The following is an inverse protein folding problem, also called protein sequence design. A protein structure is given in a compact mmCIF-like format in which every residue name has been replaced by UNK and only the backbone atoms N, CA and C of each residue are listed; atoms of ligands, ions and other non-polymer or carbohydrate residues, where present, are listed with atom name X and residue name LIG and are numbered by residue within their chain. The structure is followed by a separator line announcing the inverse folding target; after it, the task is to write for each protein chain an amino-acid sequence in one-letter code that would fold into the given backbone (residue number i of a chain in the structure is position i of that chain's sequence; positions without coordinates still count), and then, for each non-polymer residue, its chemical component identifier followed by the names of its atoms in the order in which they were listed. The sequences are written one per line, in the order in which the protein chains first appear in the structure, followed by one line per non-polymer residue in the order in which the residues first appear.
data_IF_688406732326
#
_entry.id   IF_688406732326
#
_cell.length_a   1.000
_cell.length_b   1.000
_cell.length_c   1.000
_cell.angle_alpha   90.00
_cell.angle_beta   90.00
_cell.angle_gamma   90.00
#
_symmetry.space_group_name_H-M   'P 1'
#
loop_
_entity.id
_entity.type
_entity.pdbx_description
1 polymer ?
#
# COMPACT_ATOMS: atom_id res chain seq x y z
N UNK A 1 54.73 9.26 -30.88
CA UNK A 1 54.55 8.46 -29.90
C UNK A 1 53.28 8.19 -29.22
N UNK A 2 52.77 7.15 -29.13
CA UNK A 2 51.52 6.93 -28.83
C UNK A 2 51.48 6.12 -27.66
N UNK A 3 50.70 7.23 -26.47
CA UNK A 3 50.23 6.84 -25.42
C UNK A 3 49.71 5.33 -24.92
N UNK A 4 50.18 4.81 -24.28
CA UNK A 4 49.89 3.33 -23.63
C UNK A 4 48.15 3.83 -23.13
N UNK A 5 47.40 2.67 -23.56
CA UNK A 5 46.05 3.05 -22.64
C UNK A 5 46.25 2.05 -21.66
N UNK A 6 45.76 2.23 -20.52
CA UNK A 6 45.68 1.86 -19.31
C UNK A 6 44.99 0.41 -19.26
N UNK A 7 45.33 -0.83 -19.06
CA UNK A 7 44.49 -2.02 -19.01
C UNK A 7 43.48 -1.92 -17.79
N UNK A 8 42.03 -2.10 -18.35
CA UNK A 8 41.06 -1.93 -17.50
C UNK A 8 41.57 -3.84 -16.59
N UNK A 9 40.86 -3.50 -15.37
CA UNK A 9 41.14 -4.87 -14.71
C UNK A 9 40.05 -5.40 -15.01
N UNK A 10 39.70 -6.73 -15.72
CA UNK A 10 38.51 -7.48 -15.44
C UNK A 10 38.27 -7.60 -13.72
N UNK A 11 37.58 -7.38 -13.21
CA UNK A 11 36.47 -7.68 -12.07
C UNK A 11 36.10 -9.37 -12.02
N UNK A 12 37.03 -10.14 -12.03
CA UNK A 12 36.94 -11.91 -11.48
C UNK A 12 35.65 -11.73 -10.58
N UNK A 13 34.69 -12.17 -11.10
CA UNK A 13 33.84 -12.75 -9.92
C UNK A 13 33.95 -13.49 -8.36
N UNK A 14 34.27 -12.84 -7.72
CA UNK A 14 34.09 -13.20 -6.24
C UNK A 14 33.17 -14.02 -6.11
N UNK A 15 32.70 -15.16 -6.16
CA UNK A 15 31.67 -15.94 -5.40
C UNK A 15 32.05 -16.19 -4.20
N UNK A 16 31.54 -15.28 -3.12
CA UNK A 16 31.70 -15.28 -2.18
C UNK A 16 31.04 -16.61 -1.03
N UNK A 17 32.07 -17.35 -0.86
CA UNK A 17 31.97 -18.57 0.43
C UNK A 17 31.17 -18.69 1.30
N UNK A 18 30.35 -19.41 1.33
CA UNK A 18 29.63 -19.41 2.95
C UNK A 18 30.26 -19.50 4.01
N UNK A 19 29.44 -18.62 5.08
CA UNK A 19 29.82 -18.18 6.13
C UNK A 19 31.29 -16.54 5.81
N UNK A 20 31.49 -16.15 5.01
CA UNK A 20 31.70 -14.89 4.41
C UNK A 20 30.91 -14.12 4.51
N UNK A 21 31.80 -12.72 5.29
CA UNK A 21 30.84 -11.18 5.30
C UNK A 21 31.18 -10.82 3.76
N UNK A 22 30.40 -11.03 2.83
CA UNK A 22 30.17 -10.80 1.44
C UNK A 22 29.18 -9.45 1.20
N UNK A 23 29.99 -8.01 0.01
CA UNK A 23 29.18 -7.24 0.10
C UNK A 23 27.98 -8.11 -0.54
N UNK A 24 26.44 -7.05 -0.52
CA UNK A 24 25.66 -7.36 -1.54
C UNK A 24 25.75 -6.68 -2.67
N UNK A 25 25.46 -7.97 -3.65
CA UNK A 25 25.22 -7.95 -4.64
C UNK A 25 25.07 -6.33 -5.74
N UNK A 26 24.16 -6.04 -5.04
CA UNK A 26 23.41 -4.67 -5.62
C UNK A 26 24.74 -3.21 -4.89
N UNK A 27 25.24 -3.60 -3.99
CA UNK A 27 25.54 -2.24 -3.07
C UNK A 27 26.31 -1.38 -3.87
N UNK A 28 27.05 -1.96 -4.89
CA UNK A 28 27.45 -0.38 -5.82
C UNK A 28 26.78 -0.16 -6.51
N UNK A 29 25.33 -0.66 -6.72
CA UNK A 29 24.20 -0.19 -7.76
C UNK A 29 23.45 0.79 -6.87
N UNK A 30 23.48 1.06 -5.33
CA UNK A 30 22.65 1.58 -4.41
C UNK A 30 23.68 2.60 -3.90
N UNK A 31 24.85 2.70 -3.88
CA UNK A 31 25.49 3.81 -3.38
C UNK A 31 25.69 4.64 -4.39
N UNK A 32 25.76 4.13 -5.90
CA UNK A 32 26.17 4.88 -6.94
C UNK A 32 24.74 5.51 -7.42
N UNK A 33 23.57 5.01 -7.19
CA UNK A 33 22.14 5.68 -7.54
C UNK A 33 21.83 5.19 -8.52
N UNK A 34 22.58 3.95 -9.47
CA UNK A 34 22.22 3.17 -10.75
C UNK A 34 21.19 1.77 -10.12
N UNK A 35 21.12 1.76 -9.14
CA UNK A 35 19.94 1.18 -9.09
C UNK A 35 18.51 1.19 -9.35
N UNK A 36 17.97 0.31 -10.43
CA UNK A 36 16.54 0.38 -11.03
C UNK A 36 15.35 0.21 -9.96
N UNK A 37 14.52 1.20 -9.51
CA UNK A 37 13.18 1.11 -8.74
C UNK A 37 12.26 1.31 -9.74
N UNK A 38 10.87 1.09 -9.41
CA UNK A 38 9.96 1.27 -10.10
C UNK A 38 9.37 2.45 -10.87
N UNK A 39 9.57 3.46 -9.56
CA UNK A 39 9.73 4.98 -10.53
C UNK A 39 11.18 5.48 -11.15
N UNK A 40 12.03 4.79 -11.04
CA UNK A 40 13.14 5.18 -12.02
C UNK A 40 12.83 4.61 -13.75
N UNK A 41 11.65 4.30 -13.69
CA UNK A 41 11.34 3.45 -15.04
C UNK A 41 10.94 4.61 -16.12
N UNK A 42 11.74 5.14 -17.21
CA UNK A 42 10.75 5.62 -18.02
C UNK A 42 9.36 5.50 -18.17
N UNK A 43 8.59 6.70 -18.20
CA UNK A 43 6.95 6.88 -17.79
C UNK A 43 6.79 6.31 -19.45
N UNK A 44 6.14 5.39 -20.21
CA UNK A 44 5.05 5.35 -21.42
C UNK A 44 4.41 6.45 -21.33
N UNK A 45 4.55 6.70 -23.13
CA UNK A 45 3.64 7.72 -23.41
C UNK A 45 2.18 7.26 -23.23
N UNK A 46 1.37 8.20 -22.83
CA UNK A 46 -0.26 8.09 -22.45
C UNK A 46 -0.45 7.38 -21.08
N UNK A 47 0.44 7.06 -20.14
CA UNK A 47 0.43 6.54 -18.94
C UNK A 47 -0.72 7.88 -17.73
N UNK A 48 -1.40 6.78 -17.47
CA UNK A 48 -2.53 7.76 -16.67
C UNK A 48 -1.98 6.96 -15.16
N UNK A 49 -2.04 8.49 -14.24
CA UNK A 49 -1.59 8.06 -12.63
C UNK A 49 -3.10 8.28 -11.88
N UNK A 50 -2.49 7.09 -10.78
CA UNK A 50 -3.74 6.89 -10.12
C UNK A 50 -3.49 7.30 -8.44
N UNK A 51 -4.72 8.16 -7.98
CA UNK A 51 -4.57 8.73 -6.28
C UNK A 51 -6.05 8.21 -5.89
N UNK A 52 -5.67 7.61 -4.57
CA UNK A 52 -6.46 6.82 -3.98
C UNK A 52 -7.29 7.81 -3.07
N UNK A 53 -8.89 8.19 -2.67
CA UNK A 53 -9.29 8.83 -1.98
C UNK A 53 -9.70 7.89 -0.57
N UNK A 54 -9.25 8.36 0.61
CA UNK A 54 -9.60 7.68 1.82
C UNK A 54 -10.34 8.20 3.14
N UNK A 55 -10.60 7.12 3.47
CA UNK A 55 -11.75 7.35 4.41
C UNK A 55 -11.25 8.48 5.76
N UNK A 56 -11.92 9.86 6.13
CA UNK A 56 -11.31 11.09 7.26
C UNK A 56 -11.50 9.79 8.44
N UNK A 57 -12.60 8.80 8.86
CA UNK A 57 -12.85 8.67 9.79
C UNK A 57 -11.96 7.15 9.98
N UNK A 58 -11.91 7.13 11.33
CA UNK A 58 -11.56 5.67 12.07
C UNK A 58 -12.19 4.60 11.90
N UNK A 59 -13.84 4.82 12.26
CA UNK A 59 -14.82 4.12 12.06
C UNK A 59 -15.86 4.66 11.55
N UNK A 60 -16.92 4.04 10.92
CA UNK A 60 -18.10 4.66 10.17
C UNK A 60 -18.84 3.56 9.22
N UNK A 61 -20.51 3.46 9.12
CA UNK A 61 -21.17 2.84 8.87
C UNK A 61 -22.14 4.00 8.20
N UNK A 62 -22.86 3.03 6.98
CA UNK A 62 -23.54 4.04 5.94
C UNK A 62 -22.81 4.80 5.38
N UNK A 63 -21.80 4.72 4.86
CA UNK A 63 -20.75 5.85 3.89
C UNK A 63 -21.60 5.43 2.33
N UNK A 64 -21.12 7.12 2.05
CA UNK A 64 -22.05 7.17 1.08
C UNK A 64 -21.16 8.33 0.36
N UNK A 65 -20.85 8.14 -0.96
CA UNK A 65 -19.72 9.43 -1.94
C UNK A 65 -20.83 10.26 -2.71
N UNK A 66 -20.50 11.30 -2.94
CA UNK A 66 -20.61 12.34 -3.89
C UNK A 66 -19.35 12.72 -4.30
N UNK A 67 -19.07 12.03 -5.80
CA UNK A 67 -17.30 12.21 -6.67
C UNK A 67 -17.65 13.11 -7.99
N UNK A 68 -19.29 13.92 -7.88
CA UNK A 68 -19.49 14.59 -9.33
C UNK A 68 -18.04 15.72 -9.58
N UNK A 69 -17.54 16.07 -8.04
CA UNK A 69 -16.77 17.43 -8.21
C UNK A 69 -15.07 16.62 -8.56
N UNK A 70 -15.43 15.09 -8.31
CA UNK A 70 -14.17 14.85 -8.67
C UNK A 70 -13.74 14.32 -9.98
N UNK A 71 -15.04 13.92 -10.33
CA UNK A 71 -15.18 13.57 -12.24
C UNK A 71 -15.23 14.73 -12.69
N UNK A 72 -15.18 16.08 -12.57
CA UNK A 72 -15.31 17.24 -13.49
C UNK A 72 -13.66 17.56 -13.15
N UNK A 73 -12.73 17.48 -12.03
CA UNK A 73 -11.81 18.06 -12.45
C UNK A 73 -10.74 17.76 -13.36
N UNK A 74 -9.93 19.13 -13.18
CA UNK A 74 -8.74 18.90 -14.92
C UNK A 74 -8.33 17.61 -14.71
N UNK A 75 -8.26 16.85 -16.47
CA UNK A 75 -7.51 16.08 -16.30
C UNK A 75 -7.83 14.57 -15.85
N UNK A 76 -8.77 14.24 -15.09
CA UNK A 76 -9.93 13.11 -14.66
C UNK A 76 -10.08 12.26 -15.77
N UNK A 77 -9.54 11.66 -15.79
CA UNK A 77 -10.14 10.20 -16.91
C UNK A 77 -11.25 9.71 -16.26
N UNK A 78 -11.36 9.25 -15.29
CA UNK A 78 -11.96 8.02 -14.58
C UNK A 78 -11.79 8.17 -13.17
N UNK A 79 -13.23 7.39 -12.53
CA UNK A 79 -13.00 7.21 -10.87
C UNK A 79 -13.75 6.17 -10.73
N UNK A 80 -12.99 5.29 -10.32
CA UNK A 80 -12.99 3.79 -10.02
C UNK A 80 -13.84 3.58 -8.46
N UNK A 81 -14.71 2.75 -8.31
CA UNK A 81 -16.05 2.17 -6.67
C UNK A 81 -15.17 1.16 -6.70
N UNK A 82 -16.17 0.45 -5.72
CA UNK A 82 -16.14 -0.89 -5.94
C UNK A 82 -16.83 -1.47 -6.34
N UNK A 83 -18.47 -0.81 -7.30
CA UNK A 83 -19.06 -1.01 -7.83
C UNK A 83 -18.68 -0.93 -9.36
N UNK A 84 -16.98 -0.69 -9.81
CA UNK A 84 -16.44 -1.25 -10.94
C UNK A 84 -15.23 -2.36 -10.93
N UNK A 85 -15.33 -3.05 -9.69
CA UNK A 85 -14.66 -4.54 -9.49
C UNK A 85 -15.14 -5.16 -10.44
N UNK A 86 -14.78 -6.11 -11.04
CA UNK A 86 -15.21 -6.78 -11.74
C UNK A 86 -14.97 -8.24 -11.24
N UNK A 87 -14.71 -8.60 -10.19
CA UNK A 87 -14.69 -9.81 -9.20
C UNK A 87 -14.95 -9.27 -8.01
N UNK A 88 -14.27 -10.08 -7.33
CA UNK A 88 -14.04 -9.99 -5.81
C UNK A 88 -13.39 -8.74 -5.50
N UNK A 89 -14.59 -8.01 -4.55
CA UNK A 89 -13.73 -7.14 -3.58
C UNK A 89 -12.54 -7.13 -2.65
N UNK A 90 -12.50 -8.52 -2.03
CA UNK A 90 -11.78 -9.04 -1.05
C UNK A 90 -9.97 -9.11 -2.19
N UNK A 91 -9.77 -8.43 -1.00
CA UNK A 91 -7.69 -9.29 -1.83
C UNK A 91 -7.43 -9.78 -0.74
N UNK A 92 -7.74 -10.32 0.43
CA UNK A 92 -7.19 -10.68 1.59
C UNK A 92 -5.81 -11.88 1.28
N UNK A 93 -5.16 -11.94 1.76
CA UNK A 93 -4.05 -13.24 1.50
C UNK A 93 -4.42 -14.69 1.84
N UNK A 94 -4.74 -14.29 3.03
CA UNK A 94 -5.33 -15.86 3.97
C UNK A 94 -6.65 -15.83 4.41
N UNK A 95 -6.95 -14.89 5.34
CA UNK A 95 -8.28 -14.72 5.52
C UNK A 95 -9.41 -13.77 4.97
N UNK A 96 -10.51 -13.45 4.33
CA UNK A 96 -11.89 -12.80 4.16
C UNK A 96 -11.78 -11.59 5.33
N UNK A 97 -11.73 -10.33 4.66
CA UNK A 97 -12.13 -9.21 5.22
C UNK A 97 -11.25 -7.98 4.80
N UNK A 98 -10.01 -7.78 3.82
CA UNK A 98 -9.22 -7.07 3.71
C UNK A 98 -10.03 -6.59 1.91
N UNK A 99 -11.04 -5.38 2.18
CA UNK A 99 -11.45 -4.66 0.83
C UNK A 99 -10.92 -3.95 -0.25
N UNK A 100 -11.08 -4.21 -0.83
CA UNK A 100 -9.72 -3.05 -1.66
C UNK A 100 -10.77 -1.52 -1.99
N UNK A 101 -11.95 -1.88 -2.34
CA UNK A 101 -12.62 -0.15 -1.78
C UNK A 101 -13.51 -0.31 -0.59
N UNK A 102 -13.75 0.06 0.44
CA UNK A 102 -14.47 0.56 1.34
C UNK A 102 -15.62 0.70 0.72
N UNK A 103 -17.02 0.36 1.03
CA UNK A 103 -18.24 0.45 0.33
C UNK A 103 -19.30 0.49 1.62
N UNK A 104 -20.01 1.02 2.10
CA UNK A 104 -21.39 1.22 3.45
C UNK A 104 -20.23 1.13 4.67
N UNK A 105 -19.44 0.31 4.89
CA UNK A 105 -18.62 0.39 6.28
C UNK A 105 -17.29 0.89 6.24
N UNK A 106 -16.69 1.69 7.36
CA UNK A 106 -14.78 2.00 7.28
C UNK A 106 -14.90 1.30 9.34
N UNK A 107 -13.11 0.60 8.55
CA UNK A 107 -12.80 0.06 10.01
C UNK A 107 -11.57 0.67 10.47
N UNK A 108 -11.01 1.67 9.48
CA UNK A 108 -10.07 2.18 10.22
C UNK A 108 -9.71 3.71 9.20
N UNK A 109 -8.84 4.67 9.77
CA UNK A 109 -8.65 5.64 9.11
C UNK A 109 -7.92 5.37 8.21
N UNK A 110 -7.97 6.06 6.70
CA UNK A 110 -7.05 6.01 5.46
C UNK A 110 -7.42 5.16 4.58
N UNK A 111 -8.88 4.19 4.92
CA UNK A 111 -9.12 3.25 4.08
C UNK A 111 -9.68 3.56 3.12
N UNK A 112 -9.26 2.91 2.06
CA UNK A 112 -9.67 3.57 0.24
C UNK A 112 -10.50 2.87 0.42
N UNK A 113 -10.74 3.96 -0.52
CA UNK A 113 -12.72 4.47 -0.60
C UNK A 113 -12.76 4.11 -2.09
N UNK A 114 -12.42 4.90 -2.85
CA UNK A 114 -12.37 5.00 -4.44
C UNK A 114 -10.73 5.34 -5.08
N UNK A 115 -10.74 5.26 -6.41
CA UNK A 115 -9.92 5.74 -7.08
C UNK A 115 -9.73 6.75 -8.07
N UNK A 116 -8.39 7.48 -8.49
CA UNK A 116 -8.90 8.77 -9.83
C UNK A 116 -7.92 8.65 -10.38
N UNK A 117 -7.82 7.95 -11.95
CA UNK A 117 -7.20 8.22 -12.43
C UNK A 117 -7.02 9.29 -13.43
N UNK A 118 -6.13 10.20 -13.84
CA UNK A 118 -5.99 11.53 -13.82
C UNK A 118 -4.55 11.43 -14.68
N UNK A 119 -4.40 12.52 -16.02
CA UNK A 119 -3.29 12.72 -17.18
C UNK A 119 -2.01 13.42 -16.03
N UNK A 120 -1.87 13.46 -14.76
CA UNK A 120 -0.76 14.07 -13.90
C UNK A 120 -1.31 13.15 -12.88
N UNK A 121 -0.03 12.46 -11.85
CA UNK A 121 -0.06 12.45 -10.47
C UNK A 121 -0.71 13.73 -9.50
N UNK A 122 -0.44 14.66 -9.92
CA UNK A 122 -0.89 16.21 -9.25
C UNK A 122 -2.20 16.48 -9.73
N UNK A 123 -2.93 16.15 -10.49
CA UNK A 123 -4.12 16.02 -10.62
C UNK A 123 -4.88 14.87 -9.80
N UNK A 124 -4.52 13.86 -9.93
CA UNK A 124 -5.46 12.79 -9.44
C UNK A 124 -4.80 13.24 -7.96
N UNK A 125 -4.17 13.77 -7.29
CA UNK A 125 -4.45 13.82 -5.82
C UNK A 125 -4.66 15.02 -5.57
N UNK A 126 -4.89 16.57 -6.11
CA UNK A 126 -5.65 17.43 -6.07
C UNK A 126 -7.91 16.75 -6.21
N UNK A 127 -7.77 16.21 -7.36
CA UNK A 127 -9.28 15.29 -7.34
C UNK A 127 -10.08 14.82 -6.15
N UNK A 128 -8.74 13.97 -5.75
CA UNK A 128 -9.25 13.20 -4.52
C UNK A 128 -10.08 14.09 -3.50
N UNK A 129 -8.95 14.85 -3.45
CA UNK A 129 -9.71 15.92 -2.40
C UNK A 129 -11.14 16.59 -2.46
N UNK A 130 -11.25 16.66 -3.98
CA UNK A 130 -12.70 16.90 -3.53
C UNK A 130 -13.83 16.32 -3.45
N UNK A 131 -14.15 14.78 -3.15
CA UNK A 131 -14.84 13.76 -2.40
C UNK A 131 -15.44 14.48 -1.68
N UNK A 132 -16.89 14.41 -1.40
CA UNK A 132 -17.88 14.55 -0.28
C UNK A 132 -17.73 13.45 0.31
N UNK A 133 -17.86 12.82 1.63
CA UNK A 133 -18.70 12.35 2.47
C UNK A 133 -19.78 12.56 3.07
N UNK A 134 -20.37 11.12 3.25
CA UNK A 134 -21.78 11.22 4.43
C UNK A 134 -21.55 9.57 4.81
N UNK A 135 -21.32 9.93 6.24
CA UNK A 135 -21.30 8.62 7.05
C UNK A 135 -21.92 8.80 8.59
N UNK A 136 -22.14 7.94 9.25
CA UNK A 136 -22.09 8.11 10.64
C UNK A 136 -21.33 7.09 11.53
N UNK A 137 -20.31 8.23 11.97
CA UNK A 137 -19.12 7.87 12.96
C UNK A 137 -19.85 6.61 13.92
N UNK A 138 -18.22 5.39 14.52
CA UNK A 138 -18.89 4.29 14.97
C UNK A 138 -17.71 5.07 16.35
N UNK A 139 -18.59 4.10 17.47
CA UNK A 139 -17.33 4.16 18.56
C UNK A 139 -16.07 3.03 18.02
N UNK A 140 -14.18 3.82 18.38
CA UNK A 140 -13.46 3.37 17.70
C UNK A 140 -12.24 2.30 19.41
N UNK A 141 -12.37 1.00 19.01
CA UNK A 141 -11.49 0.53 19.64
C UNK A 141 -9.93 0.69 19.26
N UNK A 142 -8.69 1.57 20.22
CA UNK A 142 -7.93 1.83 20.10
C UNK A 142 -6.74 1.28 21.04
N UNK A 143 -6.94 0.64 21.29
CA UNK A 143 -6.03 0.31 22.61
C UNK A 143 -6.17 -1.51 22.76
N UNK A 144 -5.17 -2.61 23.41
CA UNK A 144 -5.32 -3.68 23.25
C UNK A 144 -6.44 -3.93 24.93
N UNK A 145 -6.05 -3.22 25.56
CA UNK A 145 -6.51 -3.45 27.19
C UNK A 145 -8.42 -3.19 27.00
N UNK A 146 -8.44 -2.30 26.01
CA UNK A 146 -9.80 -2.11 26.00
C UNK A 146 -10.73 -3.07 24.98
N UNK A 147 -9.59 -3.60 23.92
CA UNK A 147 -10.21 -4.80 23.29
C UNK A 147 -10.26 -6.24 24.12
N UNK A 148 -9.04 -6.65 24.70
CA UNK A 148 -9.41 -7.38 25.56
C UNK A 148 -10.63 -7.47 26.71
N UNK A 149 -10.80 -6.26 27.16
CA UNK A 149 -11.97 -6.11 28.11
C UNK A 149 -13.61 -6.46 27.71
N UNK A 150 -13.19 -6.40 26.17
CA UNK A 150 -14.71 -6.86 25.44
C UNK A 150 -14.54 -7.66 24.62
N UNK A 151 -13.84 -8.66 24.71
CA UNK A 151 -13.17 -10.03 24.02
C UNK A 151 -13.40 -9.91 22.69
N UNK A 152 -12.76 -8.57 21.81
CA UNK A 152 -12.71 -8.30 20.42
C UNK A 152 -11.20 -8.93 20.01
N UNK A 153 -11.59 -9.68 19.38
CA UNK A 153 -10.22 -10.81 18.80
C UNK A 153 -10.50 -10.52 17.34
N UNK A 154 -9.64 -10.33 16.80
CA UNK A 154 -8.95 -10.76 15.30
C UNK A 154 -9.13 -12.26 15.08
N UNK A 155 -8.45 -12.80 15.89
CA UNK A 155 -8.42 -14.09 15.69
C UNK A 155 -8.64 -15.10 16.32
N UNK A 156 -8.71 -16.56 16.32
CA UNK A 156 -8.96 -17.54 17.80
C UNK A 156 -7.59 -17.09 18.45
N UNK A 157 -8.12 -17.31 20.05
CA UNK A 157 -7.11 -17.75 20.55
C UNK A 157 -6.12 -19.23 19.99
N UNK A 158 -5.19 -18.97 20.11
CA UNK A 158 -3.65 -19.80 19.97
C UNK A 158 -3.19 -20.41 21.47
N UNK A 159 -3.34 -21.19 21.99
CA UNK A 159 -2.36 -21.62 23.48
C UNK A 159 -0.96 -22.72 22.82
N UNK A 160 -0.30 -22.61 23.38
CA UNK A 160 1.05 -23.49 23.02
C UNK A 160 1.56 -23.82 25.04
N UNK A 161 1.62 -25.11 24.84
CA UNK A 161 1.81 -25.44 26.07
C UNK A 161 2.81 -26.51 26.32
N UNK A 162 3.88 -26.30 27.79
CA UNK A 162 5.19 -27.48 27.27
C UNK A 162 4.89 -27.95 29.10
N UNK A 163 4.92 -29.03 29.32
CA UNK A 163 5.13 -29.26 30.78
C UNK A 163 4.07 -28.89 31.61
N UNK A 164 4.25 -28.81 32.63
CA UNK A 164 2.76 -28.42 33.80
C UNK A 164 3.03 -27.16 34.56
N UNK A 165 2.51 -25.88 33.85
CA UNK A 165 2.83 -24.92 34.37
C UNK A 165 2.02 -24.13 35.82
N UNK A 166 0.65 -25.38 35.95
CA UNK A 166 -0.04 -24.71 37.03
C UNK A 166 0.87 -24.90 38.43
N UNK A 167 1.89 -25.96 38.73
CA UNK A 167 2.47 -26.85 39.51
C UNK A 167 3.16 -25.46 39.84
N UNK A 168 3.78 -25.07 39.61
CA UNK A 168 5.12 -23.66 40.15
C UNK A 168 4.54 -22.42 41.02
#
# INVERSE_FOLDING_TARGET
MMRKLAATAEAGVVVAAVGQAAAHESSEKHVRGTAAYVDDMPVPAGTLFVATGWAPVAAAKGLRLDLDQVRQSEGVIDVCTEADVPGSNDVSPVHEGDVLFASGEVSFHGQVVFAVAATSQHLAEVAVKKAIFTYETQPVQLTATAAMATEDFVLPTRTFQMGSPALA
#
